data_IF_924015339157
#
_entry.id   IF_924015339157
#
_cell.length_a   1.000
_cell.length_b   1.000
_cell.length_c   1.000
_cell.angle_alpha   90.00
_cell.angle_beta   90.00
_cell.angle_gamma   90.00
#
_symmetry.space_group_name_H-M   'P 1'
#
loop_
_entity.id
_entity.type
_entity.pdbx_description
1 polymer ?
#
# COMPACT_ATOMS: atom_id res chain seq x y z
N UNK A 1 2.00 -13.11 3.38
CA UNK A 1 1.23 -13.51 2.11
C UNK A 1 0.54 -12.05 1.50
N UNK A 2 -0.06 -12.45 -0.15
CA UNK A 2 -0.47 -11.33 -0.58
C UNK A 2 -2.23 -11.33 -0.30
N UNK A 3 -2.52 -9.87 -0.63
CA UNK A 3 -3.78 -10.44 -0.67
C UNK A 3 -4.07 -8.96 -1.78
N UNK A 4 -5.80 -9.40 -2.21
CA UNK A 4 -5.92 -8.24 -2.67
C UNK A 4 -7.31 -8.08 -3.25
N UNK A 5 -8.27 -6.62 -3.73
CA UNK A 5 -9.57 -6.79 -3.15
C UNK A 5 -10.07 -6.49 -4.31
N UNK A 6 -11.25 -6.95 -5.05
CA UNK A 6 -11.64 -6.04 -5.89
C UNK A 6 -13.07 -5.62 -5.80
N UNK A 7 -13.96 -4.46 -6.03
CA UNK A 7 -15.01 -3.31 -4.93
C UNK A 7 -15.82 -2.84 -6.85
N UNK A 8 -16.58 -2.70 -5.60
CA UNK A 8 -18.24 -1.13 -6.64
C UNK A 8 -17.40 -0.05 -6.52
N UNK A 9 -16.41 0.19 -5.98
CA UNK A 9 -15.59 1.19 -7.03
C UNK A 9 -14.30 1.99 -5.81
N UNK A 10 -13.74 3.20 -5.78
CA UNK A 10 -12.68 3.46 -4.84
C UNK A 10 -12.34 4.09 -4.03
N UNK A 11 -13.77 4.02 -3.26
CA UNK A 11 -13.78 4.89 -1.65
C UNK A 11 -14.42 3.79 -0.67
N UNK A 12 -13.56 3.12 0.15
CA UNK A 12 -14.07 2.11 1.59
C UNK A 12 -15.22 2.95 2.44
N UNK A 13 -15.12 4.10 1.98
CA UNK A 13 -16.57 4.70 2.73
C UNK A 13 -18.08 4.43 2.23
N UNK A 14 -17.72 4.12 1.04
CA UNK A 14 -19.10 4.50 0.32
C UNK A 14 -19.15 2.68 -0.35
N UNK A 15 -18.24 2.45 -0.59
CA UNK A 15 -18.33 1.30 -1.72
C UNK A 15 -17.98 0.10 -1.13
N UNK A 16 -17.80 -0.97 -1.42
CA UNK A 16 -18.39 -2.60 -0.75
C UNK A 16 -17.43 -3.58 -1.55
N UNK A 17 -16.46 -4.40 -0.55
CA UNK A 17 -16.21 -5.56 -1.55
C UNK A 17 -16.51 -6.57 -2.51
N UNK A 18 -16.22 -7.26 -3.47
CA UNK A 18 -16.65 -7.74 -3.95
C UNK A 18 -16.30 -9.24 -4.27
N UNK A 19 -15.04 -9.10 -4.67
CA UNK A 19 -14.02 -10.49 -4.25
C UNK A 19 -13.16 -10.26 -3.20
N UNK A 20 -12.51 -10.97 -2.41
CA UNK A 20 -11.36 -11.20 -1.84
C UNK A 20 -9.93 -12.17 -1.73
N UNK A 21 -9.36 -11.85 -2.41
CA UNK A 21 -7.66 -12.99 -2.94
C UNK A 21 -6.93 -12.57 -2.34
N UNK A 22 -6.90 -13.46 -1.80
CA UNK A 22 -5.37 -13.86 -0.62
C UNK A 22 -4.34 -14.86 -1.34
N UNK A 23 -2.95 -15.16 -1.46
CA UNK A 23 -1.95 -16.11 -1.73
C UNK A 23 -0.63 -16.56 -0.56
N UNK A 24 -1.00 -17.34 0.03
CA UNK A 24 -0.02 -17.53 1.28
C UNK A 24 1.69 -17.90 0.61
N UNK A 25 2.56 -17.52 1.20
CA UNK A 25 3.62 -18.33 0.74
C UNK A 25 4.78 -17.72 1.43
N UNK A 26 5.78 -19.10 1.46
CA UNK A 26 6.92 -18.78 2.38
C UNK A 26 7.93 -18.21 1.79
N UNK A 27 9.09 -17.40 2.20
CA UNK A 27 10.41 -16.70 1.50
C UNK A 27 11.25 -17.17 2.79
N UNK A 28 12.86 -16.67 1.87
CA UNK A 28 13.39 -16.75 3.21
C UNK A 28 14.21 -15.50 3.66
N UNK A 29 14.66 -14.93 4.17
CA UNK A 29 15.42 -13.82 5.36
C UNK A 29 16.06 -12.79 4.41
N UNK A 30 16.07 -13.08 3.25
CA UNK A 30 16.83 -12.24 1.95
C UNK A 30 15.82 -12.14 1.24
N UNK A 31 14.54 -12.69 1.26
CA UNK A 31 13.16 -11.88 0.55
C UNK A 31 12.94 -13.58 -0.68
N UNK A 32 13.99 -14.73 -0.79
CA UNK A 32 13.68 -15.38 -1.79
C UNK A 32 12.55 -16.45 -1.56
N UNK A 33 11.21 -16.24 -2.27
CA UNK A 33 10.17 -16.53 -2.03
C UNK A 33 10.26 -18.02 -2.80
N UNK A 34 10.10 -19.43 -1.95
CA UNK A 34 10.52 -20.95 -1.89
C UNK A 34 9.31 -21.59 -2.38
N UNK A 35 8.13 -20.96 -1.82
CA UNK A 35 6.53 -21.87 -1.58
C UNK A 35 5.38 -21.19 -1.68
N UNK A 36 4.80 -21.35 -2.69
CA UNK A 36 3.26 -20.77 -3.17
C UNK A 36 2.76 -21.77 -1.98
N UNK A 37 1.69 -21.66 -1.16
CA UNK A 37 1.30 -22.14 -0.21
C UNK A 37 -0.55 -21.78 -1.18
N UNK A 38 -1.44 -22.18 0.01
CA UNK A 38 -2.96 -21.94 -0.47
C UNK A 38 -3.22 -20.53 -0.80
N UNK A 39 -4.44 -20.36 -1.81
CA UNK A 39 -5.00 -19.45 -1.96
C UNK A 39 -6.41 -19.49 -1.50
N UNK A 40 -6.95 -18.48 -1.24
CA UNK A 40 -8.39 -18.24 -0.95
C UNK A 40 -8.91 -17.21 -1.74
N UNK A 41 -10.17 -17.49 -2.25
CA UNK A 41 -10.79 -17.09 -3.13
C UNK A 41 -12.32 -16.89 -2.73
N UNK A 42 -12.98 -15.45 -2.46
CA UNK A 42 -14.13 -15.40 -1.80
C UNK A 42 -14.85 -14.02 -2.63
N UNK A 43 -16.49 -14.69 -3.01
CA UNK A 43 -17.20 -13.26 -3.70
C UNK A 43 -17.96 -12.87 -2.09
N UNK A 44 -18.56 -11.65 -1.98
CA UNK A 44 -19.09 -10.94 -1.03
C UNK A 44 -20.23 -10.32 -1.99
N UNK A 45 -20.98 -10.22 -1.98
CA UNK A 45 -22.60 -9.72 -2.17
C UNK A 45 -22.51 -8.08 -1.47
N UNK A 46 -22.61 -6.82 -2.79
CA UNK A 46 -22.27 -6.04 -2.17
C UNK A 46 -23.88 -5.60 -1.65
N UNK A 47 -25.07 -6.36 -2.13
CA UNK A 47 -26.53 -5.54 -2.02
C UNK A 47 -26.92 -4.63 -2.39
N UNK A 48 -26.33 -4.29 -3.44
CA UNK A 48 -26.83 -3.12 -4.84
C UNK A 48 -26.36 -3.83 -6.10
N UNK A 49 -27.01 -3.30 -7.22
CA UNK A 49 -26.92 -3.45 -8.57
C UNK A 49 -25.13 -3.03 -8.83
N UNK A 50 -24.66 -4.15 -9.45
CA UNK A 50 -22.89 -3.56 -9.73
C UNK A 50 -23.28 -2.61 -11.16
N UNK A 51 -22.25 -1.67 -11.08
CA UNK A 51 -22.24 -0.59 -12.01
C UNK A 51 -21.46 -1.41 -13.34
N UNK A 52 -22.01 -1.30 -14.60
CA UNK A 52 -21.67 -1.80 -15.42
C UNK A 52 -20.38 -1.80 -16.00
N UNK A 53 -19.17 -0.83 -15.88
CA UNK A 53 -18.03 -0.18 -15.81
C UNK A 53 -16.97 -1.22 -15.29
N UNK A 54 -17.63 -1.65 -13.67
CA UNK A 54 -17.00 -2.23 -13.22
C UNK A 54 -17.04 -4.04 -13.15
N UNK A 55 -18.10 -4.25 -13.63
CA UNK A 55 -17.76 -5.36 -14.24
C UNK A 55 -17.21 -5.34 -15.41
N UNK A 56 -17.47 -4.31 -16.70
CA UNK A 56 -16.34 -4.37 -17.67
C UNK A 56 -14.55 -4.54 -17.18
N UNK A 57 -14.42 -4.26 -16.08
CA UNK A 57 -12.94 -4.15 -15.32
C UNK A 57 -12.85 -5.66 -14.55
N UNK A 58 -13.57 -6.37 -13.79
CA UNK A 58 -13.66 -6.67 -12.63
C UNK A 58 -13.96 -8.48 -13.52
N UNK A 59 -15.07 -8.33 -14.69
CA UNK A 59 -15.64 -9.55 -15.09
C UNK A 59 -16.73 -10.39 -13.75
N UNK A 60 -16.57 -9.00 -12.52
CA UNK A 60 -17.46 -9.52 -11.71
C UNK A 60 -18.97 -9.24 -11.78
N UNK A 61 -20.13 -9.79 -12.10
CA UNK A 61 -21.26 -10.04 -12.80
C UNK A 61 -22.61 -10.15 -11.21
N UNK A 62 -23.55 -9.30 -10.83
CA UNK A 62 -24.28 -9.27 -10.05
C UNK A 62 -24.70 -10.51 -9.82
N UNK A 63 -24.66 -12.10 -10.78
CA UNK A 63 -25.02 -13.50 -10.42
C UNK A 63 -24.24 -13.88 -9.70
N UNK A 64 -22.53 -13.53 -10.16
CA UNK A 64 -21.51 -13.58 -9.46
C UNK A 64 -21.82 -14.16 -7.79
N UNK A 65 -21.82 -12.88 -7.52
CA UNK A 65 -22.16 -12.18 -5.96
C UNK A 65 -23.02 -12.82 -5.21
N UNK A 66 -24.23 -13.32 -5.95
CA UNK A 66 -25.37 -13.43 -5.76
C UNK A 66 -25.76 -14.23 -4.81
N UNK A 67 -26.02 -13.38 -3.05
CA UNK A 67 -25.98 -14.25 -1.89
C UNK A 67 -24.78 -15.10 -1.49
N UNK A 68 -23.80 -14.59 -2.06
CA UNK A 68 -22.29 -14.77 -1.84
C UNK A 68 -22.13 -13.79 -0.24
N UNK A 69 -20.90 -14.88 0.61
CA UNK A 69 -20.63 -13.90 1.25
C UNK A 69 -18.91 -14.43 1.92
N UNK A 70 -18.14 -13.59 2.37
CA UNK A 70 -16.92 -13.84 2.93
C UNK A 70 -16.92 -14.67 3.93
N UNK A 71 -16.76 -15.93 3.98
CA UNK A 71 -16.82 -16.92 5.42
C UNK A 71 -15.25 -15.91 6.32
N UNK A 72 -15.64 -15.57 7.55
CA UNK A 72 -15.09 -14.70 8.64
C UNK A 72 -14.22 -15.72 8.70
N UNK A 73 -14.17 -16.95 9.38
CA UNK A 73 -13.62 -17.96 9.83
C UNK A 73 -12.45 -18.47 9.48
N UNK A 74 -13.40 -19.14 7.92
CA UNK A 74 -12.18 -18.86 7.08
C UNK A 74 -10.63 -17.79 6.71
N UNK A 75 -11.07 -16.44 7.06
CA UNK A 75 -10.24 -15.64 6.64
C UNK A 75 -9.25 -15.97 8.04
N UNK A 76 -10.37 -15.62 9.04
CA UNK A 76 -9.48 -16.13 10.75
C UNK A 76 -8.15 -16.76 10.26
N UNK A 77 -8.68 -18.32 10.19
CA UNK A 77 -7.76 -19.30 9.98
C UNK A 77 -7.22 -19.31 8.67
N UNK A 78 -7.03 -18.88 7.76
CA UNK A 78 -5.82 -17.77 6.60
C UNK A 78 -5.15 -17.19 7.16
N UNK A 79 -5.54 -16.01 8.48
CA UNK A 79 -4.59 -15.42 8.78
C UNK A 79 -3.83 -15.90 10.15
N UNK A 80 -3.70 -17.25 10.24
CA UNK A 80 -2.78 -17.64 11.10
C UNK A 80 -1.95 -18.20 10.65
N UNK A 81 -0.35 -17.92 11.98
CA UNK A 81 0.88 -17.83 10.94
C UNK A 81 1.54 -16.95 10.20
N UNK A 82 0.20 -15.71 9.38
CA UNK A 82 1.22 -14.86 8.76
C UNK A 82 1.27 -13.89 9.73
N UNK A 83 3.13 -13.36 9.17
CA UNK A 83 3.71 -12.36 9.32
C UNK A 83 3.41 -11.49 9.23
N UNK A 84 3.04 -10.84 7.53
CA UNK A 84 2.99 -9.99 7.10
C UNK A 84 1.86 -9.53 5.68
N UNK A 85 1.02 -9.06 5.61
CA UNK A 85 -0.05 -9.04 4.76
C UNK A 85 0.34 -7.77 3.52
N UNK A 86 0.44 -8.24 2.69
CA UNK A 86 1.37 -7.67 1.82
C UNK A 86 -0.08 -7.14 0.06
N UNK A 87 0.04 -5.70 0.14
CA UNK A 87 -0.87 -5.74 -1.08
C UNK A 87 -0.19 -5.06 -2.29
N UNK A 88 -0.85 -5.15 -3.38
CA UNK A 88 0.18 -4.02 -4.33
C UNK A 88 -0.01 -2.57 -4.09
N UNK A 89 -1.54 -2.16 -3.63
CA UNK A 89 -1.39 -0.98 -2.71
C UNK A 89 -2.44 -0.58 -1.87
N UNK A 90 -1.99 -1.21 -0.69
CA UNK A 90 -2.10 -1.56 0.36
C UNK A 90 -2.79 -0.33 1.31
N UNK A 91 -3.09 1.35 0.32
CA UNK A 91 -3.75 2.42 0.93
C UNK A 91 -4.85 1.92 0.24
N UNK A 92 -5.26 0.99 -0.43
CA UNK A 92 -6.60 0.74 -1.13
C UNK A 92 -7.32 -0.38 -0.44
N UNK A 93 -6.43 -1.26 -0.42
CA UNK A 93 -7.04 -2.78 -0.02
C UNK A 93 -7.03 -2.43 1.52
N UNK A 94 -5.98 -2.04 2.28
CA UNK A 94 -6.11 -2.11 3.92
C UNK A 94 -7.45 -1.51 4.23
N UNK A 95 -8.03 -0.15 3.80
CA UNK A 95 -9.13 0.64 4.44
C UNK A 95 -10.24 -0.34 4.46
N UNK A 96 -10.42 -1.07 3.15
CA UNK A 96 -11.34 -2.08 2.73
C UNK A 96 -11.93 -3.64 3.67
N UNK A 97 -10.55 -3.95 4.03
CA UNK A 97 -10.53 -4.75 4.20
C UNK A 97 -10.88 -4.97 6.42
N UNK A 98 -10.16 -3.86 6.62
CA UNK A 98 -10.42 -2.96 8.17
C UNK A 98 -12.07 -3.00 8.53
N UNK A 99 -12.71 -2.47 7.06
CA UNK A 99 -14.12 -2.39 7.80
C UNK A 99 -14.60 -3.86 7.69
N UNK A 100 -14.15 -4.51 6.96
CA UNK A 100 -14.84 -6.03 7.17
C UNK A 100 -14.54 -6.49 8.21
N UNK A 101 -12.99 -6.43 8.29
CA UNK A 101 -12.46 -7.45 9.75
C UNK A 101 -12.07 -6.75 10.34
N UNK A 102 -13.06 -5.52 11.36
CA UNK A 102 -12.59 -4.79 12.05
C UNK A 102 -12.12 -5.34 13.53
N UNK A 103 -11.85 -6.79 13.93
CA UNK A 103 -11.40 -7.52 14.80
C UNK A 103 -9.51 -7.88 14.11
N UNK A 104 -9.33 -7.50 13.29
CA UNK A 104 -8.46 -8.30 12.68
C UNK A 104 -6.67 -7.23 12.01
N UNK A 105 -7.35 -6.03 12.72
CA UNK A 105 -6.60 -4.59 12.41
C UNK A 105 -5.00 -4.44 12.97
N UNK A 106 -4.19 -5.44 13.12
CA UNK A 106 -3.31 -5.68 14.21
C UNK A 106 -2.27 -6.18 13.30
N UNK A 107 -2.11 -6.79 12.23
CA UNK A 107 -2.03 -7.29 11.30
C UNK A 107 -0.73 -5.97 10.71
N UNK A 108 0.65 -5.85 10.77
CA UNK A 108 1.31 -5.08 9.98
C UNK A 108 1.15 -5.62 8.11
N UNK A 109 0.98 -4.13 7.76
CA UNK A 109 0.78 -4.56 6.03
C UNK A 109 2.33 -3.75 5.64
N UNK A 110 2.71 -4.65 4.37
CA UNK A 110 3.75 -4.20 3.37
C UNK A 110 2.50 -3.86 1.89
N UNK A 111 3.14 -2.55 1.31
CA UNK A 111 2.79 -2.20 -0.25
C UNK A 111 4.14 -2.38 -1.36
N UNK A 112 3.71 -3.17 -2.45
CA UNK A 112 4.59 -3.47 -3.12
C UNK A 112 4.99 -2.39 -3.95
N UNK A 113 3.48 -1.18 -3.65
CA UNK A 113 4.00 0.13 -4.34
C UNK A 113 4.95 1.06 -3.68
N UNK A 114 4.82 1.24 -2.65
CA UNK A 114 5.00 2.15 -1.84
C UNK A 114 6.78 1.87 -0.91
N UNK A 115 6.57 0.56 -0.66
CA UNK A 115 8.14 -0.19 0.15
C UNK A 115 8.94 -0.09 -0.90
N UNK A 116 8.98 0.43 -1.81
CA UNK A 116 10.05 -0.14 -2.96
C UNK A 116 10.46 1.19 -3.41
N UNK A 117 11.31 1.43 -3.76
CA UNK A 117 12.29 3.05 -4.47
C UNK A 117 12.88 2.59 -5.79
N UNK A 118 10.87 2.65 -6.48
CA UNK A 118 10.87 2.11 -7.88
C UNK A 118 11.31 3.80 -8.60
N UNK A 119 11.78 4.48 -8.05
CA UNK A 119 12.46 6.22 -8.55
C UNK A 119 13.84 5.55 -8.26
N UNK A 120 14.94 5.13 -7.50
CA UNK A 120 15.97 4.75 -7.36
C UNK A 120 16.30 3.67 -8.48
N UNK A 121 15.36 2.72 -8.71
CA UNK A 121 15.40 1.77 -9.52
C UNK A 121 14.75 2.14 -11.12
N UNK A 122 15.00 2.96 -11.64
CA UNK A 122 14.76 3.68 -12.99
C UNK A 122 13.43 3.37 -13.61
N UNK A 123 11.87 2.98 -12.43
CA UNK A 123 10.76 2.82 -13.29
C UNK A 123 10.03 4.20 -12.60
N UNK A 124 9.45 4.62 -13.90
CA UNK A 124 8.22 5.81 -13.57
C UNK A 124 6.73 5.37 -13.12
N UNK A 125 6.30 4.01 -13.55
CA UNK A 125 5.09 3.64 -13.13
C UNK A 125 5.25 2.78 -12.83
N UNK A 126 4.20 2.98 -11.32
CA UNK A 126 4.07 1.77 -10.34
C UNK A 126 2.39 1.17 -10.52
N UNK A 127 2.22 1.39 -11.66
CA UNK A 127 1.00 0.19 -11.61
C UNK A 127 1.45 -1.16 -12.29
N UNK A 128 0.49 -2.14 -11.17
CA UNK A 128 1.08 -3.59 -11.03
C UNK A 128 1.44 -4.01 -12.43
N UNK A 129 0.66 -3.96 -13.17
CA UNK A 129 0.69 -4.13 -15.58
C UNK A 129 2.03 -3.80 -15.52
N UNK A 130 2.29 -2.49 -15.46
CA UNK A 130 3.21 -1.92 -15.73
C UNK A 130 5.11 -2.66 -15.34
N UNK A 131 5.21 -2.92 -13.96
CA UNK A 131 5.93 -3.39 -13.09
C UNK A 131 5.81 -5.11 -13.72
N UNK A 132 4.74 -5.47 -13.49
CA UNK A 132 5.05 -7.31 -14.30
C UNK A 132 5.69 -6.69 -15.83
N UNK A 133 5.07 -6.31 -16.72
CA UNK A 133 5.44 -5.91 -17.88
C UNK A 133 6.62 -5.54 -18.00
N UNK A 134 7.43 -4.73 -17.34
CA UNK A 134 8.71 -4.86 -17.27
C UNK A 134 9.76 -5.34 -17.07
N UNK A 135 9.10 -7.18 -16.27
CA UNK A 135 9.60 -8.29 -16.09
C UNK A 135 9.62 -8.98 -16.76
N UNK A 136 8.84 -9.19 -18.20
CA UNK A 136 7.94 -9.72 -19.35
C UNK A 136 7.07 -10.76 -18.74
N UNK A 137 6.51 -10.19 -17.84
CA UNK A 137 5.09 -11.12 -17.20
C UNK A 137 3.83 -10.30 -17.60
N UNK A 138 3.08 -11.03 -18.17
CA UNK A 138 1.38 -10.31 -18.67
C UNK A 138 0.63 -11.54 -18.09
N UNK A 139 -0.83 -10.64 -17.77
CA UNK A 139 -1.73 -11.47 -17.45
C UNK A 139 -2.79 -10.38 -17.73
N UNK A 140 -4.23 -11.08 -17.12
CA UNK A 140 -5.27 -9.98 -17.10
C UNK A 140 -5.24 -9.98 -15.98
N UNK A 141 -5.52 -8.89 -15.38
CA UNK A 141 -5.82 -8.43 -14.33
C UNK A 141 -7.13 -7.90 -13.69
N UNK A 142 -7.84 -7.24 -12.69
CA UNK A 142 -9.02 -7.51 -12.22
C UNK A 142 -9.79 -8.42 -11.75
N UNK A 143 -8.52 -9.31 -11.08
CA UNK A 143 -9.31 -11.02 -10.75
C UNK A 143 -8.09 -10.89 -9.45
N UNK A 144 -9.17 -10.73 -8.32
CA UNK A 144 -8.37 -10.61 -6.68
C UNK A 144 -7.05 -11.84 -6.79
N UNK A 145 -6.89 -13.04 -7.01
CA UNK A 145 -6.10 -14.04 -7.06
C UNK A 145 -4.90 -13.82 -8.00
N UNK A 146 -5.46 -13.42 -9.06
CA UNK A 146 -4.98 -13.61 -10.37
C UNK A 146 -3.77 -12.34 -9.90
N UNK A 147 -3.84 -11.25 -9.11
CA UNK A 147 -3.69 -10.04 -9.03
C UNK A 147 -2.36 -10.07 -7.85
N UNK A 148 -2.96 -11.13 -6.76
CA UNK A 148 -1.83 -11.67 -6.11
C UNK A 148 -0.97 -12.11 -6.36
N UNK A 149 -1.11 -13.32 -7.43
CA UNK A 149 -0.22 -14.06 -8.27
C UNK A 149 0.90 -13.39 -8.95
N UNK A 150 0.36 -12.71 -9.53
CA UNK A 150 1.47 -11.21 -10.34
C UNK A 150 2.05 -10.23 -9.39
N UNK A 151 1.27 -10.10 -8.20
CA UNK A 151 2.08 -9.38 -7.01
C UNK A 151 3.40 -10.29 -6.70
N UNK A 152 3.16 -12.04 -6.50
CA UNK A 152 4.24 -12.50 -6.12
C UNK A 152 5.32 -12.99 -6.59
N UNK A 153 4.76 -12.70 -8.50
CA UNK A 153 5.60 -12.61 -9.28
C UNK A 153 6.59 -11.51 -9.72
N UNK A 154 5.76 -10.34 -9.37
CA UNK A 154 6.98 -9.13 -8.93
C UNK A 154 8.00 -9.27 -7.90
N UNK A 155 7.26 -9.54 -7.06
CA UNK A 155 8.14 -10.04 -5.45
C UNK A 155 9.00 -10.63 -5.93
N UNK A 156 9.27 -11.75 -6.89
CA UNK A 156 10.51 -12.78 -7.09
C UNK A 156 11.30 -12.13 -7.82
N UNK A 157 11.17 -10.93 -8.36
CA UNK A 157 12.19 -10.45 -9.26
C UNK A 157 13.63 -9.49 -8.60
N UNK A 158 14.49 -9.46 -9.10
CA UNK A 158 15.49 -8.53 -9.06
C UNK A 158 15.27 -7.06 -9.58
N UNK A 159 15.44 -6.03 -8.55
CA UNK A 159 15.24 -4.77 -8.75
C UNK A 159 16.63 -4.48 -9.77
N UNK A 160 16.45 -3.70 -11.00
CA UNK A 160 17.07 -3.29 -12.05
C UNK A 160 18.70 -2.58 -11.59
N UNK A 161 18.54 -1.79 -10.62
CA UNK A 161 19.89 -1.05 -10.53
C UNK A 161 20.56 -1.83 -9.48
N UNK A 162 19.71 -1.87 -8.06
CA UNK A 162 20.30 -2.48 -6.82
C UNK A 162 20.66 -4.12 -7.11
N UNK A 163 19.85 -4.62 -7.82
CA UNK A 163 20.33 -6.23 -8.11
C UNK A 163 19.75 -7.03 -6.61
N UNK A 164 18.63 -6.14 -5.96
CA UNK A 164 17.92 -7.23 -4.39
C UNK A 164 17.09 -7.47 -5.13
N UNK A 165 16.30 -8.27 -4.64
CA UNK A 165 15.00 -8.88 -4.74
C UNK A 165 13.77 -7.80 -4.53
N UNK A 166 12.83 -7.33 -5.20
CA UNK A 166 11.45 -6.77 -4.56
C UNK A 166 11.39 -7.03 -3.16
N UNK A 167 10.97 -8.27 -3.02
CA UNK A 167 10.41 -8.97 -1.61
C UNK A 167 11.66 -8.45 -0.12
N UNK A 168 12.88 -8.13 -0.79
CA UNK A 168 13.76 -7.95 0.62
C UNK A 168 13.66 -6.21 0.63
N UNK A 169 13.79 -5.44 -0.45
CA UNK A 169 13.06 -4.19 0.02
C UNK A 169 12.29 -3.74 0.30
N UNK A 170 11.26 -4.61 0.38
CA UNK A 170 9.66 -4.57 1.05
C UNK A 170 9.78 -4.94 1.93
N UNK A 171 10.35 -5.60 2.42
CA UNK A 171 10.67 -6.28 4.18
C UNK A 171 11.54 -5.39 4.55
N UNK A 172 12.72 -4.52 4.51
CA UNK A 172 13.63 -3.89 5.05
C UNK A 172 12.81 -2.48 5.29
N UNK A 173 11.47 -2.23 4.75
CA UNK A 173 10.60 -0.73 4.69
C UNK A 173 9.06 -0.97 5.53
N UNK A 174 8.61 -2.51 5.72
CA UNK A 174 7.00 -2.65 6.19
C UNK A 174 6.99 -2.04 7.50
N UNK A 175 8.20 -2.32 8.50
CA UNK A 175 8.10 -2.53 9.60
C UNK A 175 8.72 -0.84 10.02
N UNK A 176 9.18 0.06 9.60
CA UNK A 176 9.78 1.42 9.58
C UNK A 176 9.03 2.18 10.39
N UNK A 177 8.77 3.23 11.15
CA UNK A 177 8.16 4.13 11.59
C UNK A 177 8.08 5.23 10.77
N UNK A 178 7.65 5.63 9.96
CA UNK A 178 6.99 6.84 9.25
C UNK A 178 6.57 8.24 9.92
N UNK A 179 6.84 9.27 9.34
CA UNK A 179 6.74 10.80 10.02
C UNK A 179 6.30 11.67 8.80
N UNK A 180 4.90 11.98 9.06
CA UNK A 180 4.79 13.30 8.42
C UNK A 180 5.18 14.55 8.80
N UNK A 181 6.26 15.23 8.43
CA UNK A 181 7.03 16.66 8.80
C UNK A 181 6.17 17.34 8.16
N UNK A 182 5.79 18.55 8.78
CA UNK A 182 4.96 19.97 8.65
C UNK A 182 5.43 20.96 8.76
N UNK A 183 5.87 22.16 7.33
CA UNK A 183 6.75 22.82 7.23
C UNK A 183 5.58 23.88 7.36
N UNK A 184 4.71 23.89 8.73
CA UNK A 184 3.92 25.18 8.87
C UNK A 184 4.55 26.52 8.81
N UNK A 185 3.92 27.67 8.13
CA UNK A 185 4.78 28.72 8.20
C UNK A 185 5.92 28.68 7.09
N UNK A 186 6.04 27.99 6.41
CA UNK A 186 7.40 28.13 5.82
C UNK A 186 7.34 29.27 4.83
N UNK A 187 8.35 30.39 4.62
CA UNK A 187 8.78 31.56 4.11
C UNK A 187 7.85 31.05 2.55
N UNK A 188 7.31 31.69 2.07
CA UNK A 188 6.86 31.64 0.41
C UNK A 188 8.16 31.56 -0.67
N UNK A 189 9.18 32.05 -0.19
CA UNK A 189 10.83 32.10 -1.22
C UNK A 189 11.10 30.92 -1.21
N UNK A 190 10.93 30.23 -0.20
CA UNK A 190 11.58 28.45 0.05
C UNK A 190 10.40 27.10 -0.48
N UNK A 191 9.37 27.81 -1.16
CA UNK A 191 8.67 26.88 -2.13
C UNK A 191 9.56 25.59 -2.84
N UNK A 192 10.42 26.28 -3.70
CA UNK A 192 11.12 24.93 -4.89
C UNK A 192 12.26 24.38 -3.99
N UNK A 193 12.68 25.15 -2.86
CA UNK A 193 13.37 24.19 -1.93
C UNK A 193 12.53 22.75 -1.61
N UNK A 194 11.19 23.20 -1.14
CA UNK A 194 10.60 22.19 -0.64
C UNK A 194 10.01 21.26 -1.41
N UNK A 195 9.80 21.54 -2.63
CA UNK A 195 9.40 20.76 -3.34
C UNK A 195 10.67 19.99 -4.14
N UNK A 196 11.46 20.20 -4.50
CA UNK A 196 13.11 19.93 -4.47
C UNK A 196 13.17 18.67 -3.87
N UNK A 197 13.20 18.93 -2.18
CA UNK A 197 12.83 17.44 -1.37
C UNK A 197 11.69 16.97 -1.50
N UNK A 198 10.55 17.02 -2.33
CA UNK A 198 9.43 15.90 -2.06
C UNK A 198 8.31 16.58 -1.19
N UNK A 199 8.27 17.88 -0.81
CA UNK A 199 7.16 18.12 -0.35
C UNK A 199 6.04 18.50 -0.78
N UNK A 200 4.80 18.50 -0.58
CA UNK A 200 3.81 18.61 -1.49
C UNK A 200 2.91 19.68 -0.08
N UNK A 201 2.06 20.37 -1.26
CA UNK A 201 0.93 21.47 -0.15
C UNK A 201 0.05 20.13 -0.38
N UNK A 202 -0.17 20.12 1.67
CA UNK A 202 -1.73 19.48 1.71
C UNK A 202 -2.18 19.87 3.04
N UNK A 203 -3.44 19.47 3.29
CA UNK A 203 -3.97 20.20 4.25
C UNK A 203 -4.06 18.88 5.50
N UNK A 204 -3.61 19.17 6.97
CA UNK A 204 -3.73 18.84 7.99
C UNK A 204 -4.92 18.03 8.76
N UNK A 205 -4.89 16.69 8.96
CA UNK A 205 -6.01 16.37 8.93
C UNK A 205 -6.80 16.38 10.23
N UNK A 206 -6.38 17.14 11.17
CA UNK A 206 -7.03 17.43 12.14
C UNK A 206 -7.25 18.75 12.55
N UNK A 207 -6.07 19.79 12.09
CA UNK A 207 -5.77 21.12 12.89
C UNK A 207 -6.33 22.13 11.34
N UNK A 208 -7.10 21.36 10.35
CA UNK A 208 -7.39 22.06 9.33
C UNK A 208 -6.41 23.15 8.45
N UNK A 209 -5.25 23.37 8.42
CA UNK A 209 -4.17 24.23 8.22
C UNK A 209 -3.63 24.07 6.85
N UNK A 210 -3.63 24.61 5.74
CA UNK A 210 -2.13 24.32 4.76
C UNK A 210 -1.08 24.08 5.09
N UNK A 211 -0.48 23.29 4.75
CA UNK A 211 1.19 23.63 4.80
C UNK A 211 1.75 23.03 3.73
N UNK A 212 3.53 22.32 3.22
CA UNK A 212 3.98 21.96 2.67
C UNK A 212 4.29 20.64 3.46
N UNK A 213 4.10 19.53 3.30
CA UNK A 213 4.37 18.18 4.08
C UNK A 213 5.13 17.57 3.11
N UNK A 214 5.72 16.27 3.95
CA UNK A 214 6.77 15.58 3.36
C UNK A 214 6.35 14.21 4.14
N UNK A 215 6.53 12.79 3.83
CA UNK A 215 6.54 11.92 4.61
C UNK A 215 7.73 10.82 4.50
N UNK A 216 8.46 10.77 6.02
CA UNK A 216 10.06 10.41 6.03
C UNK A 216 10.19 8.73 7.17
N UNK A 217 10.88 8.22 6.79
CA UNK A 217 11.03 6.94 7.64
C UNK A 217 12.04 7.87 8.64
N UNK A 218 12.32 6.69 9.67
CA UNK A 218 12.84 7.22 11.19
C UNK A 218 14.07 7.58 11.04
N UNK A 219 15.11 6.82 9.95
CA UNK A 219 16.74 7.39 9.78
C UNK A 219 16.29 8.63 9.23
N UNK A 220 15.94 8.89 8.37
CA UNK A 220 15.90 10.26 7.66
C UNK A 220 15.12 11.38 8.72
N UNK A 221 14.73 10.89 9.88
CA UNK A 221 13.98 12.23 10.76
C UNK A 221 14.90 13.42 11.35
N UNK A 222 16.11 13.37 11.80
CA UNK A 222 17.18 14.25 11.90
C UNK A 222 17.93 14.70 11.07
N UNK A 223 17.73 14.40 10.02
CA UNK A 223 18.25 15.12 8.93
C UNK A 223 17.55 16.27 8.43
N UNK A 224 16.36 15.27 8.00
CA UNK A 224 15.25 16.73 7.50
C UNK A 224 14.58 17.94 8.37
N UNK A 225 14.73 17.72 10.00
CA UNK A 225 14.69 17.85 11.34
C UNK A 225 15.89 19.31 10.56
N UNK A 226 17.18 19.27 10.92
CA UNK A 226 18.00 20.07 10.74
C UNK A 226 17.88 20.90 9.11
N UNK A 227 17.24 20.23 8.11
CA UNK A 227 17.14 21.23 6.54
C UNK A 227 16.02 22.24 7.12
N UNK A 228 15.14 21.73 7.83
CA UNK A 228 14.01 22.14 8.05
C UNK A 228 14.25 23.97 8.72
N UNK A 229 15.30 23.53 9.96
CA UNK A 229 15.36 24.70 10.98
C UNK A 229 17.05 25.47 10.23
N UNK A 230 17.82 24.57 9.33
CA UNK A 230 18.67 25.83 8.59
C UNK A 230 18.83 26.54 7.42
N UNK A 231 17.82 26.02 6.81
CA UNK A 231 17.58 26.36 5.48
C UNK A 231 16.39 26.27 4.77
N UNK A 232 14.84 26.89 6.25
CA UNK A 232 13.56 27.23 6.20
C UNK A 232 13.34 27.97 6.81
N UNK A 233 13.77 27.91 8.01
CA UNK A 233 13.36 29.08 9.15
C UNK A 233 14.53 29.24 9.63
N UNK A 234 15.43 29.09 9.51
CA UNK A 234 16.95 29.95 10.01
C UNK A 234 16.85 30.24 11.38
N UNK A 235 15.98 29.35 12.41
CA UNK A 235 15.77 29.75 13.75
C UNK A 235 15.33 28.43 14.44
N UNK A 236 15.42 27.85 15.68
CA UNK A 236 14.56 26.74 15.77
C UNK A 236 13.23 26.83 16.35
N UNK A 237 12.31 26.23 14.97
CA UNK A 237 11.22 26.50 15.24
C UNK A 237 10.27 25.21 15.45
N UNK A 238 9.15 25.44 16.09
CA UNK A 238 8.67 23.73 16.73
C UNK A 238 7.84 23.58 15.38
N UNK A 239 8.35 22.11 14.51
CA UNK A 239 8.14 21.89 13.74
C UNK A 239 7.13 20.99 13.97
N UNK A 240 5.49 20.95 13.09
CA UNK A 240 4.57 19.74 13.58
C UNK A 240 4.98 18.43 12.70
N UNK A 241 5.18 17.28 13.70
CA UNK A 241 4.97 15.86 13.28
C UNK A 241 4.39 15.58 13.46
N UNK A 242 3.59 14.70 12.79
CA UNK A 242 2.67 12.67 12.87
C UNK A 242 3.54 11.96 12.81
N UNK A 243 3.28 10.99 13.78
CA UNK A 243 3.72 9.77 13.96
C UNK A 243 3.06 8.51 13.24
N UNK A 244 3.55 7.94 12.00
CA UNK A 244 2.49 6.71 11.70
C UNK A 244 3.30 5.64 11.80
N UNK A 245 2.95 4.68 12.90
CA UNK A 245 3.65 3.42 13.39
C UNK A 245 3.03 2.10 12.58
N UNK A 246 4.27 1.36 12.41
CA UNK A 246 3.80 0.24 11.37
C UNK A 246 2.31 -0.59 11.40
N UNK A 247 1.51 -0.58 12.32
CA UNK A 247 0.77 -1.44 12.30
C UNK A 247 -0.54 -0.34 12.06
N UNK A 248 -0.69 0.82 12.03
CA UNK A 248 -1.48 2.14 12.09
C UNK A 248 -1.10 2.74 10.28
N UNK A 249 0.00 1.76 9.58
CA UNK A 249 -0.16 2.21 8.06
C UNK A 249 -0.91 1.88 7.37
N UNK A 250 -1.86 2.36 5.91
CA UNK A 250 -2.80 2.27 5.49
C UNK A 250 -4.33 2.21 5.70
N UNK A 251 -4.43 2.73 7.17
CA UNK A 251 -5.62 2.64 8.06
C UNK A 251 -5.99 4.32 7.84
#
# INVERSE_FOLDING_TARGET
>A
MFLDTETTGLSYVTDKILELGMVKFEYTNDGRIYNILEEFNQYQDPKEPIAPHITELTGITDEMVRDQNINKEEVINFLQNVSIIIAHNAGFDRPFFDKLFPDLTTKIWGCARLDIDWKYEKIESQKLEYLAYKYNFFYEGHRAVIDCLAGLHLLSQYLPVSKELVLKQLLMNYHKTRFKVWAKNAPYATKDLLKSRGYRWSTHPQENYKAWMVEIIENNMESELNFLQSCIYHKNYAIPIQTILPYNRFT
#
